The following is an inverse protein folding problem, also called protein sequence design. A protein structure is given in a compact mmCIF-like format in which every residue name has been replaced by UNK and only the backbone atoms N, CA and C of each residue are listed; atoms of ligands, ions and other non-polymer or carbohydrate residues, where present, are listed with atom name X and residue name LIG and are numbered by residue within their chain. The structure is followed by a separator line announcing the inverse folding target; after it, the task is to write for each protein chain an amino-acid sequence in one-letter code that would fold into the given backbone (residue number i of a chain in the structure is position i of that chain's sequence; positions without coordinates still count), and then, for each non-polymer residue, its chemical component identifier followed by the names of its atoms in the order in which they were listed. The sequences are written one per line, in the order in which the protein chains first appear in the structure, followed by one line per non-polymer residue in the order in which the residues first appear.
data_IF_969490313370
#
_entry.id   IF_969490313370
#
_cell.length_a   1.000
_cell.length_b   1.000
_cell.length_c   1.000
_cell.angle_alpha   90.00
_cell.angle_beta   90.00
_cell.angle_gamma   90.00
#
_symmetry.space_group_name_H-M   'P 1'
#
loop_
_entity.id
_entity.type
_entity.pdbx_description
1 polymer ?
#
# COMPACT_ATOMS: atom_id res chain seq x y z
N UNK A 1 21.03 4.87 18.88
CA UNK A 1 20.89 5.49 17.98
C UNK A 1 19.37 5.38 17.69
N UNK A 2 18.44 6.17 17.68
CA UNK A 2 17.07 5.76 17.56
C UNK A 2 16.25 6.25 16.03
N UNK A 3 15.28 5.63 15.45
CA UNK A 3 14.65 6.37 14.47
C UNK A 3 14.09 7.47 14.46
N UNK A 4 13.92 8.09 16.00
CA UNK A 4 13.33 9.08 16.29
C UNK A 4 14.53 10.39 16.62
N UNK A 5 15.67 10.24 16.57
CA UNK A 5 17.45 10.66 16.63
C UNK A 5 17.28 11.15 14.86
N UNK A 6 17.26 10.16 14.34
CA UNK A 6 17.00 10.22 12.35
C UNK A 6 16.30 11.41 12.04
N UNK A 7 14.65 10.97 12.76
CA UNK A 7 14.18 12.11 12.18
C UNK A 7 13.80 13.60 12.93
N UNK A 8 14.59 13.43 13.88
CA UNK A 8 15.11 15.13 14.85
C UNK A 8 16.72 15.24 13.76
N UNK A 9 16.95 14.52 13.24
CA UNK A 9 18.05 15.18 12.62
C UNK A 9 18.22 15.79 11.07
N UNK A 10 16.65 15.55 10.29
CA UNK A 10 16.21 15.57 9.19
C UNK A 10 16.83 14.56 8.44
N UNK A 11 17.29 13.52 9.19
CA UNK A 11 17.46 12.78 8.07
C UNK A 11 16.27 11.73 7.15
N UNK A 12 15.03 11.85 7.84
CA UNK A 12 14.17 11.12 7.40
C UNK A 12 13.02 11.66 7.66
N UNK A 13 11.93 11.43 7.04
CA UNK A 13 10.89 12.42 6.92
C UNK A 13 9.02 10.86 7.32
N UNK A 14 8.04 11.86 8.51
CA UNK A 14 7.10 10.75 8.75
C UNK A 14 6.71 10.45 7.47
N UNK A 15 6.80 9.04 7.19
CA UNK A 15 6.27 8.23 5.84
C UNK A 15 5.04 7.48 6.37
N UNK A 16 3.38 8.12 6.47
CA UNK A 16 2.92 7.02 6.49
C UNK A 16 2.38 6.08 5.87
N UNK A 17 2.94 5.16 5.41
CA UNK A 17 2.71 4.00 4.16
C UNK A 17 1.58 3.09 4.61
N UNK A 18 0.56 2.76 3.61
CA UNK A 18 -0.38 1.71 4.28
C UNK A 18 0.43 0.25 3.57
N UNK A 19 -0.64 -0.92 4.69
CA UNK A 19 -0.49 -2.48 4.22
C UNK A 19 -0.72 -2.38 2.85
N UNK A 20 -1.62 -2.07 2.28
CA UNK A 20 -2.18 -2.20 1.08
C UNK A 20 -0.98 -1.21 -0.05
N UNK A 21 -0.27 -0.20 0.13
CA UNK A 21 0.83 0.18 -0.61
C UNK A 21 1.93 -0.84 -0.28
N UNK A 22 2.44 -1.31 0.98
CA UNK A 22 3.69 -1.85 0.88
C UNK A 22 3.43 -3.13 0.21
N UNK A 23 1.83 -4.06 0.07
CA UNK A 23 2.00 -5.15 -0.58
C UNK A 23 2.03 -5.29 -2.11
N UNK A 24 1.90 -3.89 -2.53
CA UNK A 24 1.48 -3.60 -3.85
C UNK A 24 3.30 -3.06 -4.63
N UNK A 25 3.80 -2.49 -3.91
CA UNK A 25 4.99 -2.40 -3.65
C UNK A 25 5.96 -3.69 -3.91
N UNK A 26 5.99 -4.05 -2.87
CA UNK A 26 6.54 -5.69 -2.85
C UNK A 26 5.99 -6.42 -4.35
N UNK A 27 4.50 -6.70 -4.28
CA UNK A 27 4.12 -7.62 -5.99
C UNK A 27 5.13 -7.04 -7.21
N UNK A 28 5.55 -5.66 -7.15
CA UNK A 28 6.03 -4.90 -8.24
C UNK A 28 7.33 -5.33 -8.04
N UNK A 29 7.85 -5.20 -6.47
CA UNK A 29 9.58 -5.31 -6.72
C UNK A 29 10.23 -6.65 -6.67
N UNK A 30 9.42 -7.41 -6.58
CA UNK A 30 9.21 -9.43 -6.77
C UNK A 30 9.10 -9.20 -8.36
N UNK A 31 8.50 -8.24 -9.11
CA UNK A 31 7.96 -8.56 -10.77
C UNK A 31 9.66 -7.77 -11.17
N UNK A 32 10.50 -7.29 -10.30
CA UNK A 32 11.32 -6.70 -11.00
C UNK A 32 11.74 -5.17 -10.88
N UNK A 33 10.64 -4.29 -10.70
CA UNK A 33 10.23 -3.39 -11.20
C UNK A 33 9.95 -2.42 -9.86
N UNK A 34 10.33 -0.55 -10.04
CA UNK A 34 9.93 0.22 -8.82
C UNK A 34 9.05 1.46 -9.65
N UNK A 35 8.20 1.81 -8.87
CA UNK A 35 7.19 2.81 -9.52
C UNK A 35 8.13 4.73 -9.47
N UNK A 36 8.52 4.97 -10.06
CA UNK A 36 9.00 6.21 -10.31
C UNK A 36 8.36 7.05 -9.49
N UNK A 37 8.86 8.11 -8.74
CA UNK A 37 8.91 9.31 -7.67
C UNK A 37 7.64 9.93 -7.73
N UNK A 38 7.34 10.12 -9.15
CA UNK A 38 5.80 11.09 -9.54
C UNK A 38 4.87 10.24 -9.34
N UNK A 39 3.91 11.01 -9.02
CA UNK A 39 2.26 9.97 -8.73
C UNK A 39 2.62 8.80 -8.21
N UNK A 40 4.00 8.15 -7.24
CA UNK A 40 3.99 7.29 -6.59
C UNK A 40 3.16 5.97 -6.08
N UNK A 41 2.21 6.74 -5.32
CA UNK A 41 1.19 5.64 -4.71
C UNK A 41 0.03 5.22 -5.70
N UNK A 42 -0.27 5.77 -6.81
CA UNK A 42 -0.97 5.76 -7.78
C UNK A 42 0.11 4.56 -8.67
N UNK A 43 0.61 4.85 -9.33
CA UNK A 43 1.13 3.68 -10.03
C UNK A 43 1.09 2.42 -9.26
N UNK A 44 1.84 2.60 -8.01
CA UNK A 44 1.96 1.57 -7.30
C UNK A 44 0.86 0.63 -6.99
N UNK A 45 -0.37 1.33 -7.06
CA UNK A 45 -1.23 1.02 -6.53
C UNK A 45 -2.15 -0.12 -8.18
N UNK A 46 -1.94 0.57 -9.47
CA UNK A 46 -2.51 0.55 -10.79
C UNK A 46 -1.31 -0.61 -10.95
N UNK A 47 -0.60 -1.05 -10.55
CA UNK A 47 0.51 -1.93 -10.75
C UNK A 47 -0.41 -3.10 -10.25
N UNK A 48 -0.90 -3.48 -9.66
CA UNK A 48 -1.94 -4.49 -8.79
C UNK A 48 -2.65 -5.07 -10.33
N UNK A 49 -3.32 -4.77 -11.51
CA UNK A 49 -3.68 -5.24 -12.68
C UNK A 49 -2.48 -6.06 -13.32
N UNK A 50 -1.51 -5.63 -12.78
CA UNK A 50 -0.21 -6.36 -13.89
C UNK A 50 0.31 -7.33 -13.07
N UNK A 51 0.35 -7.81 -11.50
CA UNK A 51 1.01 -8.32 -10.75
C UNK A 51 -0.20 -9.43 -9.93
N UNK A 52 -0.92 -9.31 -9.72
CA UNK A 52 -1.96 -10.12 -8.90
C UNK A 52 -3.57 -10.37 -9.88
N UNK A 53 -2.96 -9.47 -10.50
CA UNK A 53 -4.26 -9.40 -12.19
C UNK A 53 -5.76 -9.21 -11.00
N UNK A 54 -5.02 -7.69 -9.94
CA UNK A 54 -6.38 -7.50 -9.57
C UNK A 54 -7.64 -6.70 -10.00
N UNK A 55 -8.84 -6.84 -10.43
CA UNK A 55 -9.87 -6.36 -11.18
C UNK A 55 -9.95 -4.45 -10.59
N UNK A 56 -10.59 -3.93 -11.58
CA UNK A 56 -10.93 -2.58 -11.46
C UNK A 56 -11.03 -2.17 -10.85
N UNK A 57 -12.53 -2.85 -10.26
CA UNK A 57 -13.29 -2.27 -8.98
C UNK A 57 -12.39 -2.31 -7.72
N UNK A 58 -11.83 -3.55 -7.25
CA UNK A 58 -10.51 -3.14 -6.38
C UNK A 58 -9.58 -2.19 -6.03
N UNK A 59 -8.95 -2.21 -7.70
CA UNK A 59 -8.54 -0.78 -7.72
C UNK A 59 -8.66 0.51 -7.57
N UNK A 60 -9.92 0.48 -7.98
CA UNK A 60 -10.13 2.11 -7.88
C UNK A 60 -11.25 2.28 -6.56
N UNK A 61 -11.31 1.18 -5.67
CA UNK A 61 -11.67 1.45 -4.19
C UNK A 61 -10.43 1.82 -3.38
N UNK A 62 -9.43 1.08 -3.68
CA UNK A 62 -8.43 1.29 -3.06
C UNK A 62 -7.62 2.80 -3.42
N UNK A 63 -8.18 3.27 -4.12
CA UNK A 63 -7.44 4.36 -4.94
C UNK A 63 -8.77 6.13 -4.42
N UNK A 64 -9.63 5.59 -4.00
CA UNK A 64 -10.65 5.93 -2.50
C UNK A 64 -9.49 6.28 -1.55
N UNK A 65 -9.74 4.92 -1.04
CA UNK A 65 -9.51 4.82 0.14
C UNK A 65 -7.89 5.75 0.23
N UNK A 66 -6.87 5.44 -0.44
CA UNK A 66 -5.98 6.52 -0.24
C UNK A 66 -6.30 7.91 -0.65
N UNK A 67 -7.30 8.23 -1.24
CA UNK A 67 -7.53 9.96 -1.14
C UNK A 67 -8.03 10.20 0.38
N UNK A 68 -9.00 9.57 0.68
CA UNK A 68 -9.94 9.47 2.71
C UNK A 68 -8.55 9.61 2.76
N UNK A 69 -7.45 8.80 3.11
CA UNK A 69 -6.50 9.20 4.17
C UNK A 69 -5.42 10.34 3.96
N UNK A 70 -5.73 10.72 2.65
CA UNK A 70 -4.57 11.97 2.74
C UNK A 70 -5.99 13.20 3.16
N UNK A 71 -7.03 13.33 2.96
CA UNK A 71 -7.62 13.94 3.60
C UNK A 71 -7.86 14.45 5.65
N UNK A 72 -7.06 13.55 5.93
CA UNK A 72 -7.28 13.36 7.51
C UNK A 72 -6.50 14.37 8.24
N UNK A 73 -6.04 15.16 7.37
CA UNK A 73 -4.67 16.43 7.91
C UNK A 73 -5.20 17.36 8.35
N UNK A 74 -6.36 17.73 7.18
CA UNK A 74 -6.95 19.02 8.03
C UNK A 74 -8.56 19.32 8.01
N UNK A 75 -8.75 19.33 9.13
CA UNK A 75 -10.65 19.32 9.43
C UNK A 75 -11.23 18.28 9.00
N UNK A 76 -12.05 17.89 10.30
CA UNK A 76 -13.39 17.24 11.12
C UNK A 76 -13.41 15.54 11.07
N UNK A 77 -13.79 15.30 12.28
CA UNK A 77 -14.03 14.59 12.96
C UNK A 77 -15.04 14.20 11.98
N UNK A 78 -15.44 12.70 11.62
CA UNK A 78 -16.57 12.77 10.97
C UNK A 78 -16.22 12.31 9.42
N UNK A 79 -15.60 12.29 8.79
CA UNK A 79 -15.21 12.04 7.41
C UNK A 79 -15.07 10.21 7.32
N UNK A 80 -14.80 9.40 7.98
CA UNK A 80 -14.55 8.01 7.81
C UNK A 80 -15.21 7.70 9.08
N UNK A 81 -16.52 6.71 8.83
CA UNK A 81 -17.20 6.12 9.70
C UNK A 81 -16.10 4.98 10.46
N UNK A 82 -16.41 3.98 11.73
CA UNK A 82 -15.86 3.36 12.18
C UNK A 82 -15.64 1.96 11.63
N UNK A 83 -17.21 1.88 10.83
CA UNK A 83 -17.49 0.98 9.52
C UNK A 83 -16.45 0.65 8.63
N UNK A 84 -16.62 2.36 7.69
CA UNK A 84 -15.61 2.35 6.61
C UNK A 84 -14.12 1.77 6.79
N UNK A 85 -13.23 2.53 8.37
CA UNK A 85 -12.15 2.31 8.47
C UNK A 85 -12.06 0.63 8.75
N UNK A 86 -12.77 0.09 9.76
CA UNK A 86 -12.73 -1.36 9.59
C UNK A 86 -12.87 -1.79 8.13
N UNK A 87 -13.52 -1.76 7.33
CA UNK A 87 -13.63 -2.30 5.84
C UNK A 87 -12.88 -2.11 5.20
N UNK A 88 -11.70 -0.40 5.34
CA UNK A 88 -10.77 -0.62 4.60
C UNK A 88 -9.51 -1.75 5.12
N UNK A 89 -9.35 -2.14 7.16
CA UNK A 89 -8.89 -3.18 7.50
C UNK A 89 -8.83 -4.32 6.70
N UNK A 90 -10.00 -4.78 6.59
CA UNK A 90 -10.23 -5.96 6.03
C UNK A 90 -10.02 -6.37 4.46
N UNK A 91 -10.34 -5.31 3.93
CA UNK A 91 -9.71 -5.02 2.58
C UNK A 91 -8.14 -5.02 2.08
N UNK A 92 -7.53 -4.16 3.16
CA UNK A 92 -6.16 -4.10 2.81
C UNK A 92 -5.13 -5.96 3.82
N UNK A 93 -5.86 -6.20 4.54
CA UNK A 93 -5.72 -7.56 4.98
C UNK A 93 -5.95 -8.77 3.70
N UNK A 94 -6.71 -8.67 2.89
CA UNK A 94 -7.26 -9.74 1.85
C UNK A 94 -6.22 -9.69 0.61
N UNK A 95 -5.98 -8.45 0.48
CA UNK A 95 -4.85 -8.02 -0.99
C UNK A 95 -3.53 -8.81 -0.06
N UNK A 96 -3.02 -8.38 0.87
CA UNK A 96 -1.73 -9.08 1.81
C UNK A 96 -2.04 -10.85 1.66
N UNK A 97 -2.62 -11.17 1.30
CA UNK A 97 -3.68 -12.89 1.45
C UNK A 97 -3.36 -13.24 -0.09
N UNK A 98 -3.54 -12.16 -1.17
CA UNK A 98 -3.52 -12.20 -2.50
C UNK A 98 -1.81 -12.31 -2.75
N UNK A 99 -1.71 -11.01 -2.70
CA UNK A 99 -0.10 -10.94 -3.09
C UNK A 99 0.53 -12.08 -2.19
N UNK A 100 0.89 -12.66 -1.34
CA UNK A 100 1.68 -13.53 -0.44
C UNK A 100 1.44 -15.37 -1.26
N UNK A 101 0.07 -14.98 -1.58
CA UNK A 101 -0.08 -16.15 -2.55
C UNK A 101 0.48 -15.80 -4.38
N UNK A 102 0.18 -14.98 -4.54
CA UNK A 102 0.71 -14.37 -5.77
C UNK A 102 2.36 -14.83 -5.64
N UNK A 103 3.55 -14.17 -4.63
CA UNK A 103 4.38 -14.59 -4.46
C UNK A 103 4.95 -16.10 -4.55
N UNK A 104 4.48 -17.05 -3.54
CA UNK A 104 4.62 -18.37 -3.35
C UNK A 104 4.33 -19.12 -4.99
N UNK A 105 3.63 -18.59 -5.87
CA UNK A 105 3.13 -19.03 -6.90
C UNK A 105 3.93 -18.81 -8.05
N UNK A 106 4.22 -17.17 -8.32
CA UNK A 106 5.45 -16.66 -9.39
C UNK A 106 6.88 -16.14 -8.92
N UNK A 107 6.78 -16.14 -7.73
CA UNK A 107 8.26 -16.09 -7.02
C UNK A 107 8.68 -17.00 -5.94
N UNK A 108 8.42 -17.84 -6.10
CA UNK A 108 8.95 -18.95 -5.04
C UNK A 108 10.36 -19.00 -4.35
N UNK A 109 11.35 -18.43 -5.18
CA UNK A 109 12.50 -17.95 -4.87
C UNK A 109 13.12 -16.80 -3.77
N UNK A 110 12.31 -15.92 -3.90
CA UNK A 110 12.03 -14.58 -2.74
C UNK A 110 10.96 -15.41 -1.17
N UNK A 111 10.50 -16.32 -1.06
CA UNK A 111 9.79 -17.20 -0.21
C UNK A 111 10.44 -18.19 0.28
N UNK A 112 12.10 -18.73 0.18
CA UNK A 112 12.87 -20.08 0.45
C UNK A 112 13.89 -18.83 0.93
N UNK A 113 14.36 -19.12 2.20
CA UNK A 113 15.24 -18.40 3.41
C UNK A 113 16.37 -19.32 3.39
#
# INVERSE_FOLDING_TARGET
MSLQNWLNNGWLTEHRTSLQEITAKTSLAASGYRAVRDAHHYRVIQSLAYTIKADASLIALFDQFRKKRNISGYDHAGMISDQEAKDMVNLASRLRQEVEEWLRENHPDLMEE
#
